data_IF_551925401453
#
_entry.id   IF_551925401453
#
_cell.length_a   1.000
_cell.length_b   1.000
_cell.length_c   1.000
_cell.angle_alpha   90.00
_cell.angle_beta   90.00
_cell.angle_gamma   90.00
#
_symmetry.space_group_name_H-M   'P 1'
#
loop_
_entity.id
_entity.type
_entity.pdbx_description
1 polymer ?
#
# COMPACT_ATOMS: atom_id res chain seq x y z
N UNK A 1 -8.50 12.31 -29.80
CA UNK A 1 -7.69 12.07 -28.72
C UNK A 1 -8.79 11.30 -28.02
N UNK A 2 -10.24 10.94 -28.54
CA UNK A 2 -10.94 10.38 -28.20
C UNK A 2 -10.89 9.01 -27.98
N UNK A 3 -9.82 8.62 -28.77
CA UNK A 3 -9.40 6.85 -28.31
C UNK A 3 -9.46 6.80 -26.98
N UNK A 4 -8.47 7.82 -26.16
CA UNK A 4 -8.16 7.66 -25.13
C UNK A 4 -8.89 7.52 -23.95
N UNK A 5 -9.91 8.62 -24.39
CA UNK A 5 -11.05 8.67 -23.92
C UNK A 5 -12.01 6.78 -23.60
N UNK A 6 -12.11 6.47 -24.48
CA UNK A 6 -12.91 4.86 -24.46
C UNK A 6 -12.12 4.03 -23.59
N UNK A 7 -10.85 4.45 -23.91
CA UNK A 7 -9.77 3.38 -23.01
C UNK A 7 -10.11 3.63 -21.30
N UNK A 8 -10.23 4.91 -21.40
CA UNK A 8 -10.25 5.07 -19.53
C UNK A 8 -12.06 4.90 -19.33
N UNK A 9 -12.60 4.97 -20.23
CA UNK A 9 -14.04 4.03 -19.57
C UNK A 9 -14.06 2.99 -19.23
N UNK A 10 -13.30 2.18 -20.57
CA UNK A 10 -13.51 1.07 -20.27
C UNK A 10 -12.68 0.54 -19.02
N UNK A 11 -11.88 1.35 -18.09
CA UNK A 11 -11.15 0.77 -16.86
C UNK A 11 -11.70 0.70 -15.88
N UNK A 12 -13.27 1.45 -15.96
CA UNK A 12 -14.26 1.61 -14.84
C UNK A 12 -13.05 1.76 -13.57
N UNK A 13 -13.49 0.45 -12.65
CA UNK A 13 -12.91 0.97 -10.91
C UNK A 13 -11.13 1.23 -10.98
N UNK A 14 -10.73 1.47 -12.47
CA UNK A 14 -9.43 1.99 -12.17
C UNK A 14 -9.29 3.10 -12.67
N UNK A 15 -10.47 4.29 -13.04
CA UNK A 15 -10.87 5.36 -13.82
C UNK A 15 -10.31 6.03 -12.29
N UNK A 16 -9.61 7.25 -12.29
CA UNK A 16 -9.17 8.44 -11.58
C UNK A 16 -7.73 7.75 -10.89
N UNK A 17 -7.08 6.64 -11.00
CA UNK A 17 -5.94 6.32 -10.79
C UNK A 17 -4.59 6.99 -11.85
N UNK A 18 -3.63 7.65 -11.10
CA UNK A 18 -2.94 8.39 -11.74
C UNK A 18 -1.73 7.10 -12.30
N UNK A 19 -1.06 7.53 -13.21
CA UNK A 19 -0.06 6.69 -14.03
C UNK A 19 0.85 6.32 -13.32
N UNK A 20 0.81 4.93 -13.15
CA UNK A 20 2.25 4.55 -11.92
C UNK A 20 3.60 4.84 -12.77
N UNK A 21 4.38 5.44 -12.04
CA UNK A 21 5.97 6.01 -12.33
C UNK A 21 6.73 4.54 -11.84
N UNK A 22 7.28 4.37 -12.58
CA UNK A 22 8.67 3.69 -12.25
C UNK A 22 9.65 4.12 -11.29
N UNK A 23 10.06 3.24 -10.14
CA UNK A 23 10.78 3.39 -9.01
C UNK A 23 12.09 2.22 -9.38
N UNK A 24 13.30 3.12 -9.02
CA UNK A 24 14.53 2.58 -9.06
C UNK A 24 15.01 2.32 -7.70
N UNK A 25 15.72 1.21 -7.36
CA UNK A 25 16.02 1.14 -5.54
C UNK A 25 16.92 2.33 -5.46
N UNK A 26 16.93 3.05 -4.33
CA UNK A 26 17.59 4.21 -3.75
C UNK A 26 17.59 5.58 -4.65
N UNK A 27 16.09 5.53 -5.49
CA UNK A 27 16.19 7.32 -6.23
C UNK A 27 15.17 7.79 -4.71
N UNK A 28 14.63 7.02 -3.97
CA UNK A 28 13.95 8.11 -2.35
C UNK A 28 14.60 7.56 -0.96
N UNK A 29 15.51 8.32 -0.97
CA UNK A 29 16.25 8.12 0.18
C UNK A 29 15.43 7.93 1.21
N UNK A 30 15.43 6.83 2.44
CA UNK A 30 14.58 6.91 3.68
C UNK A 30 13.29 6.64 3.13
N UNK A 31 12.97 6.07 2.22
CA UNK A 31 11.65 5.55 1.97
C UNK A 31 11.34 4.22 2.02
N UNK A 32 9.88 3.72 2.32
CA UNK A 32 9.62 2.78 2.38
C UNK A 32 8.53 2.21 1.27
N UNK A 33 8.11 1.08 1.31
CA UNK A 33 7.40 0.67 0.32
C UNK A 33 6.27 0.29 1.22
N UNK A 34 4.79 0.89 0.21
CA UNK A 34 3.32 0.54 0.84
C UNK A 34 2.23 0.38 -0.01
N UNK A 35 1.70 -1.22 0.34
CA UNK A 35 0.70 -1.14 -0.18
C UNK A 35 -0.70 -0.65 0.20
N UNK A 36 -2.01 -0.20 -0.53
CA UNK A 36 -2.91 0.03 0.34
C UNK A 36 -3.92 -0.85 -0.48
N UNK A 37 -4.93 -1.37 -0.36
CA UNK A 37 -5.98 -1.89 -0.60
C UNK A 37 -6.39 -0.86 -1.14
N UNK A 38 -7.68 -1.33 -2.32
CA UNK A 38 -8.26 -0.19 -2.94
C UNK A 38 -9.49 -1.03 -3.50
N UNK A 39 -10.62 -0.55 -4.12
CA UNK A 39 -12.14 -0.43 -4.70
C UNK A 39 -11.72 0.53 -5.58
N UNK A 40 -11.71 1.31 -5.93
CA UNK A 40 -12.13 2.54 -6.45
C UNK A 40 -10.83 3.51 -6.80
N UNK A 41 -10.68 4.02 -7.74
CA UNK A 41 -9.89 4.69 -7.80
C UNK A 41 -8.65 5.21 -6.91
N UNK A 42 -8.07 6.28 -6.51
CA UNK A 42 -6.35 6.61 -5.33
C UNK A 42 -7.15 6.26 -4.53
N UNK A 43 -7.64 5.45 -4.15
CA UNK A 43 -8.60 5.27 -2.61
C UNK A 43 -8.15 4.13 -2.20
N UNK A 44 -7.76 4.56 -0.17
CA UNK A 44 -7.55 3.29 0.53
C UNK A 44 -9.05 2.90 0.92
N UNK A 45 -9.89 1.77 0.44
CA UNK A 45 -10.88 1.56 0.63
C UNK A 45 -11.54 -0.03 0.68
N UNK A 46 -10.47 -1.08 0.55
CA UNK A 46 -10.50 -1.51 0.78
C UNK A 46 -10.35 -2.47 1.57
N UNK A 47 -11.18 -3.67 1.65
CA UNK A 47 -10.69 -5.16 2.92
C UNK A 47 -9.65 -6.16 2.10
N UNK A 48 -8.76 -6.60 3.20
CA UNK A 48 -7.93 -7.12 2.55
C UNK A 48 -8.14 -8.49 1.20
N UNK A 49 -9.40 -8.75 2.13
CA UNK A 49 -9.33 -10.43 1.46
C UNK A 49 -10.47 -10.17 0.14
N UNK A 50 -11.07 -9.14 -0.05
CA UNK A 50 -11.82 -8.34 -1.20
C UNK A 50 -11.38 -7.37 -1.86
N UNK A 51 -10.47 -6.58 -2.17
CA UNK A 51 -10.13 -5.63 -2.67
C UNK A 51 -9.93 -5.66 -4.05
N UNK A 52 -9.84 -4.71 -5.31
CA UNK A 52 -10.04 -4.84 -6.24
C UNK A 52 -8.72 -5.02 -6.56
N UNK A 53 -7.52 -4.17 -6.08
CA UNK A 53 -6.30 -4.09 -6.51
C UNK A 53 -5.65 -3.59 -5.27
N UNK A 54 -4.42 -3.64 -5.43
CA UNK A 54 -3.50 -2.79 -4.89
C UNK A 54 -2.54 -1.84 -5.21
N UNK A 55 -3.01 -0.63 -4.93
CA UNK A 55 -2.17 0.58 -4.86
C UNK A 55 -0.68 0.58 -4.49
N UNK A 56 0.69 0.76 -4.98
CA UNK A 56 2.20 0.34 -4.62
C UNK A 56 2.91 2.04 -4.93
N UNK A 57 3.16 1.91 -3.78
CA UNK A 57 4.13 3.54 -3.20
C UNK A 57 4.40 3.31 -3.04
N UNK A 58 6.09 4.30 -3.28
CA UNK A 58 6.96 4.28 -2.66
C UNK A 58 7.09 5.72 -1.62
N UNK A 59 6.74 5.46 -0.33
CA UNK A 59 6.62 6.66 0.34
C UNK A 59 8.20 7.30 1.19
N UNK A 60 8.84 8.64 1.24
CA UNK A 60 9.71 9.43 1.47
C UNK A 60 9.11 10.38 2.29
N UNK A 61 9.94 10.93 3.06
CA UNK A 61 9.56 12.36 3.53
C UNK A 61 9.03 13.56 2.57
N UNK A 62 10.09 13.55 1.65
CA UNK A 62 9.70 14.48 0.20
C UNK A 62 8.28 14.36 -0.73
N UNK A 63 8.34 12.83 -0.66
CA UNK A 63 7.26 12.33 -1.71
C UNK A 63 6.80 11.06 -1.95
N UNK A 64 5.44 10.94 -1.78
CA UNK A 64 4.69 9.78 -2.24
C UNK A 64 4.57 9.57 -3.79
N UNK A 65 5.29 8.25 -3.79
CA UNK A 65 5.31 8.18 -5.63
C UNK A 65 4.25 6.28 -5.88
N UNK A 66 3.06 7.02 -6.59
CA UNK A 66 2.69 5.72 -7.35
C UNK A 66 3.74 4.67 -8.07
N UNK A 67 4.41 3.53 -8.03
CA UNK A 67 4.99 3.02 -8.63
C UNK A 67 4.32 1.71 -9.14
N UNK A 68 3.38 1.47 -9.07
CA UNK A 68 2.48 0.02 -9.81
C UNK A 68 1.33 -0.24 -9.29
N UNK A 69 0.36 -0.51 -10.13
CA UNK A 69 -0.93 -1.20 -9.15
C UNK A 69 -1.38 -2.57 -9.59
N UNK A 70 -1.25 -3.16 -8.43
CA UNK A 70 -1.40 -4.89 -9.01
C UNK A 70 -2.76 -4.98 -8.69
N UNK A 71 -3.70 -5.62 -9.60
CA UNK A 71 -4.96 -6.16 -9.51
C UNK A 71 -5.16 -7.39 -8.60
N UNK A 72 -6.16 -7.56 -8.05
CA UNK A 72 -6.16 -8.99 -7.01
C UNK A 72 -6.81 -9.46 -7.46
N UNK A 73 -6.71 -10.76 -7.47
CA UNK A 73 -7.95 -11.96 -7.75
C UNK A 73 -9.41 -11.57 -7.13
N UNK A 74 -10.77 -11.74 -7.86
CA UNK A 74 -11.84 -11.44 -7.55
C UNK A 74 -12.67 -12.74 -7.61
N UNK A 75 -12.42 -13.50 -8.03
CA UNK A 75 -12.93 -14.52 -7.92
C UNK A 75 -12.87 -15.67 -7.10
N UNK A 76 -13.94 -15.88 -6.10
CA UNK A 76 -13.31 -16.76 -4.92
C UNK A 76 -13.73 -18.52 -5.11
N UNK A 77 -12.72 -19.42 -5.15
CA UNK A 77 -13.00 -20.59 -5.59
C UNK A 77 -12.98 -21.08 -4.11
N UNK A 78 -14.01 -21.81 -4.37
CA UNK A 78 -14.77 -22.61 -2.42
C UNK A 78 -13.72 -22.94 -1.53
N UNK A 79 -12.54 -23.54 -2.34
CA UNK A 79 -12.02 -24.29 -1.10
C UNK A 79 -10.82 -23.34 -1.12
N UNK A 80 -10.31 -22.26 -1.80
CA UNK A 80 -8.98 -21.59 -2.04
C UNK A 80 -8.77 -20.75 -1.31
N UNK A 81 -7.62 -20.77 -0.29
CA UNK A 81 -7.19 -20.04 0.56
C UNK A 81 -6.80 -18.35 -0.27
N UNK A 82 -7.61 -17.83 -0.52
CA UNK A 82 -6.84 -16.52 -1.38
C UNK A 82 -5.99 -15.70 -0.72
N UNK A 83 -6.11 -15.81 0.66
CA UNK A 83 -5.00 -14.99 1.20
C UNK A 83 -3.37 -15.00 0.81
N UNK A 84 -3.28 -16.25 0.36
CA UNK A 84 -2.06 -16.40 -0.39
C UNK A 84 -1.58 -15.73 -1.31
N UNK A 85 -2.38 -15.91 -1.91
CA UNK A 85 -2.02 -14.79 -3.47
C UNK A 85 -2.02 -13.75 -3.23
N UNK A 86 -3.15 -13.18 -2.40
CA UNK A 86 -2.86 -11.60 -1.93
C UNK A 86 -1.74 -11.41 -1.54
N UNK A 87 -1.39 -12.24 -0.40
CA UNK A 87 -0.01 -11.94 0.02
C UNK A 87 0.97 -11.79 -0.48
N UNK A 88 1.24 -12.81 -1.57
CA UNK A 88 2.16 -12.52 -2.79
C UNK A 88 1.93 -11.16 -3.47
N UNK A 89 1.13 -10.53 -3.78
CA UNK A 89 1.40 -9.19 -4.19
C UNK A 89 1.69 -8.12 -3.82
N UNK A 90 2.06 -8.07 -2.18
CA UNK A 90 2.61 -7.27 -1.79
C UNK A 90 3.32 -8.15 -0.81
N UNK A 91 4.53 -9.10 -1.20
CA UNK A 91 5.44 -9.26 -0.58
C UNK A 91 6.80 -8.42 -0.30
N UNK A 92 6.90 -7.35 -1.18
CA UNK A 92 7.72 -6.48 -1.46
C UNK A 92 7.80 -5.26 -0.63
N UNK A 93 6.38 -5.27 0.13
CA UNK A 93 6.25 -3.74 0.44
C UNK A 93 6.21 -3.80 2.49
N UNK A 94 6.66 -3.07 2.56
CA UNK A 94 6.95 -2.94 4.23
C UNK A 94 5.87 -2.61 4.87
N UNK A 95 4.83 -2.51 4.22
CA UNK A 95 3.37 -1.58 5.06
C UNK A 95 2.27 -1.67 4.21
N UNK A 96 1.21 -2.04 4.83
CA UNK A 96 -0.17 -2.40 4.26
C UNK A 96 -1.43 -1.57 4.62
N UNK A 97 -2.16 -0.87 4.14
CA UNK A 97 -2.91 -0.13 4.84
C UNK A 97 -4.53 -0.91 4.12
N UNK A 98 -5.48 -1.05 5.21
CA UNK A 98 -6.54 -1.75 4.93
C UNK A 98 -7.99 -1.31 5.34
N UNK A 99 -8.86 -1.53 5.19
CA UNK A 99 -10.10 -1.20 6.06
C UNK A 99 -9.86 -2.26 7.32
N UNK A 100 -10.07 -3.35 6.90
CA UNK A 100 -9.77 -5.02 7.66
C UNK A 100 -9.01 -5.79 7.20
N UNK A 101 -8.95 -6.84 7.79
CA UNK A 101 -8.05 -7.95 7.90
C UNK A 101 -8.35 -8.84 8.14
N UNK A 102 -8.76 -10.47 7.80
CA UNK A 102 -9.03 -11.72 8.78
C UNK A 102 -7.68 -11.96 9.80
N UNK A 103 -7.80 -12.87 10.90
CA UNK A 103 -6.99 -13.03 11.55
C UNK A 103 -5.91 -13.82 11.12
N UNK A 104 -6.17 -15.00 10.09
CA UNK A 104 -5.20 -15.88 9.72
C UNK A 104 -4.69 -15.05 8.34
N UNK A 105 -5.39 -14.01 7.51
CA UNK A 105 -4.86 -13.71 6.67
C UNK A 105 -3.60 -12.31 7.17
N UNK A 106 -3.88 -11.97 8.37
CA UNK A 106 -3.11 -10.55 9.24
C UNK A 106 -1.83 -11.49 9.45
N UNK A 107 -1.86 -12.72 9.86
CA UNK A 107 -0.50 -13.74 10.67
C UNK A 107 0.07 -13.86 9.32
N UNK A 108 0.11 -14.45 7.79
CA UNK A 108 0.36 -14.71 6.69
C UNK A 108 0.95 -13.24 6.70
N UNK A 109 0.27 -12.16 6.44
CA UNK A 109 0.98 -10.76 5.98
C UNK A 109 1.97 -10.19 6.94
N UNK A 110 1.91 -10.66 8.59
CA UNK A 110 3.31 -10.43 9.33
C UNK A 110 4.26 -11.00 9.24
N UNK A 111 3.83 -12.66 9.16
CA UNK A 111 5.01 -13.70 8.58
C UNK A 111 5.80 -13.25 7.46
N UNK A 112 5.29 -12.29 6.19
CA UNK A 112 6.11 -12.14 5.05
C UNK A 112 6.80 -10.73 5.09
N UNK A 113 6.64 -10.14 6.56
CA UNK A 113 7.39 -9.05 6.88
C UNK A 113 6.76 -7.87 6.40
N UNK A 114 5.43 -7.96 6.24
CA UNK A 114 4.64 -7.13 6.11
C UNK A 114 3.81 -6.33 7.31
N UNK A 115 3.86 -4.73 7.50
CA UNK A 115 3.45 -4.67 8.53
C UNK A 115 1.34 -3.76 8.56
N UNK A 116 0.93 -4.27 8.67
CA UNK A 116 -0.87 -4.03 9.06
C UNK A 116 -0.87 -2.75 9.43
N UNK A 117 -1.84 -1.82 8.92
CA UNK A 117 -1.92 -0.56 9.54
C UNK A 117 -3.55 -0.73 8.41
N UNK A 118 -4.65 -0.52 9.79
CA UNK A 118 -5.63 -0.32 9.46
C UNK A 118 -6.52 0.55 9.71
N UNK A 119 -7.03 1.60 8.89
CA UNK A 119 -7.79 2.40 8.92
C UNK A 119 -9.67 2.30 9.36
N UNK A 120 -10.47 2.99 10.03
CA UNK A 120 -11.21 2.95 10.25
C UNK A 120 -12.13 3.52 9.21
N UNK A 121 -11.99 4.63 8.07
CA UNK A 121 -12.74 4.94 7.89
C UNK A 121 -12.34 4.74 5.97
N UNK A 122 -12.98 4.87 4.70
CA UNK A 122 -12.21 4.85 3.33
C UNK A 122 -11.92 6.36 3.31
N UNK A 123 -11.00 6.63 2.57
CA UNK A 123 -10.41 7.97 2.49
C UNK A 123 -9.50 7.78 1.06
N UNK A 124 -9.16 9.18 0.70
CA UNK A 124 -7.79 9.62 -0.58
C UNK A 124 -6.91 8.73 0.22
N UNK A 125 -6.39 7.63 -1.25
CA UNK A 125 -5.05 7.13 -0.64
C UNK A 125 -4.06 7.84 0.33
N UNK A 126 -4.22 9.45 -0.60
CA UNK A 126 -3.14 10.13 -0.68
C UNK A 126 -3.23 11.38 0.90
N UNK A 127 -4.43 10.85 1.25
CA UNK A 127 -4.36 11.36 2.94
C UNK A 127 -3.58 10.34 3.69
N UNK A 128 -4.01 8.67 3.53
CA UNK A 128 -3.16 8.56 4.79
C UNK A 128 -1.73 8.16 4.21
N UNK A 129 -1.21 8.33 2.79
CA UNK A 129 0.58 8.78 2.50
C UNK A 129 0.78 10.00 2.98
N UNK A 130 0.00 11.32 3.10
CA UNK A 130 0.23 12.15 3.77
C UNK A 130 0.82 12.14 5.36
N UNK A 131 -0.21 11.32 5.72
CA UNK A 131 0.25 11.14 7.50
C UNK A 131 1.30 10.41 7.69
N UNK A 132 1.92 9.47 6.95
CA UNK A 132 2.57 8.55 7.13
C UNK A 132 4.43 9.59 6.55
N UNK A 133 4.08 10.38 5.04
CA UNK A 133 4.70 11.40 4.95
C UNK A 133 5.39 12.31 6.49
N UNK A 134 4.31 12.33 7.03
CA UNK A 134 5.04 12.96 8.52
C UNK A 134 5.38 12.66 9.30
N UNK A 135 5.15 11.26 9.76
CA UNK A 135 5.57 10.49 10.31
C UNK A 135 7.17 10.50 10.14
N UNK A 136 7.86 9.88 9.07
CA UNK A 136 8.70 9.62 8.58
C UNK A 136 9.39 10.74 8.58
N UNK A 137 8.87 12.04 8.19
CA UNK A 137 10.09 13.37 8.48
C UNK A 137 10.09 14.02 9.90
N UNK A 138 9.11 13.10 10.49
CA UNK A 138 9.48 13.68 12.25
C UNK A 138 10.10 12.16 13.02
N UNK A 139 9.87 11.79 14.11
CA UNK A 139 10.87 11.10 14.63
C UNK A 139 9.75 9.41 14.73
N UNK A 140 10.07 8.88 13.34
CA UNK A 140 8.89 7.79 13.17
C UNK A 140 9.54 6.72 14.50
N UNK A 141 8.46 5.97 14.73
CA UNK A 141 8.11 4.63 16.06
C UNK A 141 9.79 4.09 15.52
N UNK A 142 10.58 3.00 16.48
CA UNK A 142 11.54 2.25 16.13
C UNK A 142 11.66 1.35 15.03
N UNK A 143 10.31 0.48 14.98
CA UNK A 143 10.25 -0.05 14.15
C UNK A 143 10.46 0.00 13.08
N UNK A 144 9.45 1.53 12.49
CA UNK A 144 9.39 2.02 11.14
C UNK A 144 10.86 2.68 10.71
N UNK A 145 11.77 3.06 11.83
CA UNK A 145 12.67 3.71 11.49
C UNK A 145 13.70 2.62 11.09
N UNK A 146 13.78 1.41 11.71
CA UNK A 146 14.86 0.34 11.17
C UNK A 146 13.84 -0.36 9.65
N UNK A 147 13.00 0.11 9.10
CA UNK A 147 12.47 -0.35 7.90
C UNK A 147 13.06 0.50 7.19
N UNK A 148 13.27 2.25 7.45
CA UNK A 148 13.65 2.88 6.43
C UNK A 148 15.61 3.23 6.38
N UNK A 149 15.71 2.24 7.33
CA UNK A 149 17.41 2.44 7.51
C UNK A 149 18.01 3.68 8.89
N UNK A 150 16.92 3.71 9.29
CA UNK A 150 17.33 4.87 10.87
C UNK A 150 17.22 4.81 11.59
N UNK A 151 18.41 5.17 12.42
CA UNK A 151 18.53 4.82 13.81
C UNK A 151 17.29 5.45 14.58
N UNK A 152 16.70 4.51 15.45
CA UNK A 152 15.09 4.92 16.56
C UNK A 152 15.34 5.84 17.37
N UNK A 153 14.76 6.97 17.18
CA UNK A 153 15.25 7.90 18.21
C UNK A 153 15.06 7.88 19.20
N UNK A 154 13.98 6.99 19.76
CA UNK A 154 13.80 6.35 20.98
C UNK A 154 15.35 5.61 21.79
N UNK A 155 15.88 4.96 21.13
CA UNK A 155 17.15 4.14 21.54
C UNK A 155 17.90 5.69 21.52
N UNK A 156 18.08 6.91 20.57
CA UNK A 156 18.98 7.72 20.74
C UNK A 156 19.16 8.17 22.39
N UNK A 157 17.91 8.21 22.36
CA UNK A 157 17.45 9.36 23.84
C UNK A 157 18.08 8.22 25.32
N UNK A 158 17.63 7.15 24.95
CA UNK A 158 18.50 6.77 26.14
C UNK A 158 19.71 6.42 26.22
#
# INVERSE_FOLDING_TARGET
MLFRSKGESDAGPASGIPQPHPYRDGELPDSVRVACASNGGERLDGHFGSCARFLIYQVSPAEARLIAVRPAPTIARLSVDHSVERVSLIADCALLGVLSIGGPAAARVVNSGVHPLKRSEPAEATLFLDELRAVLAGAPPPWLARIVGREPAAVAAA
#
